data_IF_160912455137
#
_entry.id   IF_160912455137
#
_cell.length_a   1.000
_cell.length_b   1.000
_cell.length_c   1.000
_cell.angle_alpha   90.00
_cell.angle_beta   90.00
_cell.angle_gamma   90.00
#
_symmetry.space_group_name_H-M   'P 1'
#
loop_
_entity.id
_entity.type
_entity.pdbx_description
1 polymer ?
#
# COMPACT_ATOMS: atom_id res chain seq x y z
N UNK A 1 -34.13 -13.27 -13.53
CA UNK A 1 -34.96 -13.05 -14.68
C UNK A 1 -33.95 -12.01 -16.03
N UNK A 2 -34.26 -12.74 -17.32
CA UNK A 2 -33.69 -11.49 -18.20
C UNK A 2 -34.64 -11.39 -18.83
N UNK A 3 -34.72 -9.74 -18.88
CA UNK A 3 -35.61 -8.70 -20.02
C UNK A 3 -35.46 -9.72 -20.98
N UNK A 4 -36.43 -9.29 -22.02
CA UNK A 4 -36.85 -9.08 -23.66
C UNK A 4 -35.16 -8.43 -24.21
N UNK A 5 -34.84 -7.41 -23.47
CA UNK A 5 -33.80 -6.47 -23.60
C UNK A 5 -31.99 -6.85 -23.15
N UNK A 6 -32.47 -8.40 -22.59
CA UNK A 6 -31.17 -9.19 -21.94
C UNK A 6 -30.29 -8.30 -20.61
N UNK A 7 -31.28 -7.99 -19.97
CA UNK A 7 -30.75 -7.30 -19.18
C UNK A 7 -31.34 -8.06 -17.48
N UNK A 8 -30.25 -8.71 -17.18
CA UNK A 8 -30.26 -9.89 -16.10
C UNK A 8 -30.58 -8.60 -14.98
N UNK A 9 -32.13 -9.30 -13.96
CA UNK A 9 -31.79 -8.98 -12.70
C UNK A 9 -31.95 -10.02 -11.76
N UNK A 10 -31.46 -9.67 -10.74
CA UNK A 10 -31.96 -10.85 -9.66
C UNK A 10 -33.26 -10.86 -9.14
N UNK A 11 -33.98 -11.74 -8.86
CA UNK A 11 -35.78 -11.76 -8.15
C UNK A 11 -35.75 -12.89 -7.55
N UNK A 12 -36.65 -12.45 -6.37
CA UNK A 12 -36.88 -13.40 -5.40
C UNK A 12 -38.44 -13.54 -6.13
N UNK A 13 -39.20 -14.79 -5.81
CA UNK A 13 -40.54 -14.88 -6.44
C UNK A 13 -41.47 -15.69 -5.17
N UNK A 14 -42.10 -15.46 -4.74
CA UNK A 14 -43.34 -16.29 -4.14
C UNK A 14 -44.70 -16.27 -5.14
N UNK A 15 -45.07 -18.04 -5.00
CA UNK A 15 -46.16 -18.02 -6.25
C UNK A 15 -47.43 -18.91 -4.24
N UNK A 16 -48.28 -17.77 -4.63
CA UNK A 16 -49.14 -18.56 -4.00
C UNK A 16 -51.07 -19.05 -4.73
N UNK A 17 -51.02 -19.98 -4.74
CA UNK A 17 -52.66 -20.67 -5.79
C UNK A 17 -53.60 -19.80 -5.37
N UNK A 18 -54.81 -19.75 -6.54
CA UNK A 18 -55.71 -19.39 -5.97
C UNK A 18 -56.66 -19.83 -6.29
N UNK A 19 -57.77 -20.59 -5.01
CA UNK A 19 -58.62 -21.47 -4.79
C UNK A 19 -59.70 -21.28 -4.80
N UNK A 20 -60.86 -21.95 -5.58
CA UNK A 20 -62.43 -21.90 -5.68
C UNK A 20 -62.71 -22.29 -4.56
N UNK A 21 -64.42 -22.16 -4.08
CA UNK A 21 -64.91 -22.25 -3.00
C UNK A 21 -64.87 -23.82 -3.05
N UNK A 22 -64.80 -24.49 -4.20
CA UNK A 22 -64.72 -26.13 -4.37
C UNK A 22 -63.35 -26.59 -4.16
N UNK A 23 -62.05 -25.86 -3.67
CA UNK A 23 -61.09 -26.46 -3.23
C UNK A 23 -60.35 -26.71 -4.64
N UNK A 24 -60.96 -26.39 -5.98
CA UNK A 24 -59.84 -26.19 -7.04
C UNK A 24 -59.03 -24.62 -7.21
N UNK A 25 -58.19 -25.26 -7.73
CA UNK A 25 -56.98 -24.36 -8.00
C UNK A 25 -57.16 -23.46 -9.79
N UNK A 26 -57.72 -22.00 -8.73
CA UNK A 26 -58.33 -21.62 -10.67
C UNK A 26 -57.36 -20.58 -11.23
N UNK A 27 -56.16 -20.81 -10.47
CA UNK A 27 -54.53 -19.44 -10.61
C UNK A 27 -54.03 -19.77 -9.68
N UNK A 28 -53.42 -18.69 -9.94
CA UNK A 28 -51.64 -18.40 -9.12
C UNK A 28 -51.48 -16.83 -9.59
N UNK A 29 -51.40 -16.73 -8.01
CA UNK A 29 -50.46 -15.27 -7.73
C UNK A 29 -48.77 -15.17 -7.20
N UNK A 30 -48.52 -14.57 -8.61
CA UNK A 30 -47.05 -14.71 -8.39
C UNK A 30 -46.45 -13.10 -7.59
N UNK A 31 -45.45 -12.96 -6.56
CA UNK A 31 -45.06 -12.13 -6.49
C UNK A 31 -43.32 -11.75 -6.81
N UNK A 32 -42.82 -10.90 -7.24
CA UNK A 32 -41.45 -10.67 -7.99
C UNK A 32 -40.83 -9.72 -7.01
N UNK A 33 -39.92 -10.13 -6.80
CA UNK A 33 -39.32 -8.72 -5.24
C UNK A 33 -37.92 -8.40 -6.48
N UNK A 34 -37.78 -7.64 -7.11
CA UNK A 34 -35.96 -7.17 -7.45
C UNK A 34 -35.26 -6.59 -6.18
N UNK A 35 -34.12 -7.92 -6.07
CA UNK A 35 -33.43 -7.62 -4.83
C UNK A 35 -32.11 -6.68 -5.50
N UNK A 36 -32.31 -6.27 -6.54
CA UNK A 36 -30.27 -5.65 -7.34
C UNK A 36 -30.20 -4.67 -6.30
N UNK A 37 -30.93 -3.88 -5.59
CA UNK A 37 -30.33 -2.29 -4.64
C UNK A 37 -29.95 -2.72 -3.73
N UNK A 38 -30.55 -3.86 -2.88
CA UNK A 38 -30.37 -4.71 -1.58
C UNK A 38 -28.62 -5.30 -2.21
N UNK A 39 -28.74 -6.07 -3.04
CA UNK A 39 -27.61 -6.60 -3.67
C UNK A 39 -26.66 -5.78 -3.53
N UNK A 40 -26.84 -4.76 -3.96
CA UNK A 40 -25.66 -3.37 -4.47
C UNK A 40 -24.93 -3.10 -2.97
N UNK A 41 -26.29 -2.69 -1.88
CA UNK A 41 -25.97 -2.06 -1.30
C UNK A 41 -25.33 -2.82 0.08
N UNK A 42 -25.22 -4.27 0.02
CA UNK A 42 -24.63 -5.65 0.63
C UNK A 42 -23.30 -5.78 -0.10
N UNK A 43 -23.04 -5.22 -1.35
CA UNK A 43 -21.89 -5.54 -1.92
C UNK A 43 -20.50 -4.47 -1.43
N UNK A 44 -21.28 -2.86 -1.78
CA UNK A 44 -20.88 -2.41 -0.97
C UNK A 44 -20.20 -2.04 0.46
N UNK A 45 -21.42 -2.49 1.29
CA UNK A 45 -21.18 -2.39 3.09
C UNK A 45 -19.85 -4.06 2.52
N UNK A 46 -19.97 -4.69 2.61
CA UNK A 46 -19.03 -5.78 2.46
C UNK A 46 -17.38 -5.00 1.74
N UNK A 47 -17.21 -4.23 0.53
CA UNK A 47 -16.03 -3.25 0.43
C UNK A 47 -16.47 -2.91 1.01
N UNK A 48 -17.00 -1.76 1.45
CA UNK A 48 -16.92 -0.69 3.23
C UNK A 48 -15.91 -1.00 3.64
N UNK A 49 -16.27 -2.35 4.58
CA UNK A 49 -15.60 -3.28 5.49
C UNK A 49 -14.40 -3.29 5.13
N UNK A 50 -14.04 -4.12 4.12
CA UNK A 50 -12.34 -4.53 3.93
C UNK A 50 -11.36 -3.95 2.82
N UNK A 51 -12.12 -2.34 2.26
CA UNK A 51 -11.44 -1.73 1.66
C UNK A 51 -10.96 -0.34 1.68
N UNK A 52 -9.50 0.08 1.70
CA UNK A 52 -9.34 1.30 2.19
C UNK A 52 -10.14 2.20 1.16
N UNK A 53 -10.97 3.50 1.86
CA UNK A 53 -11.85 4.26 0.45
C UNK A 53 -10.86 5.24 -0.26
N UNK A 54 -10.08 5.55 0.03
CA UNK A 54 -8.74 6.78 -0.40
C UNK A 54 -8.64 5.87 -1.86
N UNK A 55 -7.60 4.67 -1.88
CA UNK A 55 -6.89 3.99 -2.40
C UNK A 55 -7.76 2.68 -3.18
N UNK A 56 -8.54 2.07 -2.89
CA UNK A 56 -9.30 0.95 -3.34
C UNK A 56 -8.83 -0.23 -2.71
N UNK A 57 -7.25 -0.57 -2.01
CA UNK A 57 -7.07 -1.68 -1.60
C UNK A 57 -7.74 -1.81 -0.47
N UNK A 58 -6.75 -3.20 -0.26
CA UNK A 58 -7.59 -3.77 1.09
C UNK A 58 -7.32 -2.86 2.31
N UNK A 59 -7.99 -2.77 3.42
CA UNK A 59 -7.63 -2.09 4.42
C UNK A 59 -6.75 -3.54 6.12
N UNK A 60 -6.67 -2.85 6.84
CA UNK A 60 -6.06 -3.31 7.84
C UNK A 60 -6.68 -5.07 8.22
N UNK A 61 -8.44 -4.60 8.44
CA UNK A 61 -9.00 -5.48 8.85
C UNK A 61 -9.03 -7.02 7.74
N UNK A 62 -8.85 -6.28 6.48
CA UNK A 62 -8.88 -7.40 5.56
C UNK A 62 -7.48 -8.22 5.76
N UNK A 63 -6.28 -7.38 5.97
CA UNK A 63 -5.18 -7.94 6.28
C UNK A 63 -4.50 -9.02 7.13
N UNK A 64 -5.65 -8.60 8.25
CA UNK A 64 -5.41 -9.45 9.59
C UNK A 64 -5.73 -10.61 9.59
N UNK A 65 -7.23 -10.58 8.72
CA UNK A 65 -7.70 -12.34 8.52
C UNK A 65 -7.32 -12.82 7.59
N UNK A 66 -6.69 -12.16 7.09
CA UNK A 66 -5.75 -13.14 5.63
C UNK A 66 -4.49 -13.56 6.15
N UNK A 67 -3.95 -13.02 6.86
CA UNK A 67 -2.77 -13.06 7.57
C UNK A 67 -2.89 -14.52 8.03
N UNK A 68 -3.80 -14.18 8.97
CA UNK A 68 -4.24 -15.97 9.81
C UNK A 68 -4.62 -16.96 8.97
N UNK A 69 -4.96 -16.22 7.81
CA UNK A 69 -5.75 -17.76 6.72
C UNK A 69 -4.32 -18.40 5.94
N UNK A 70 -3.91 -17.32 5.93
CA UNK A 70 -2.42 -17.97 4.90
C UNK A 70 -1.33 -17.76 5.71
N UNK A 71 -1.26 -18.01 6.96
CA UNK A 71 -0.23 -19.12 7.48
C UNK A 71 -0.42 -20.08 7.68
N UNK A 72 0.26 -21.41 6.60
CA UNK A 72 -0.20 -22.39 6.93
C UNK A 72 0.71 -23.30 5.88
N UNK A 73 1.44 -24.62 6.16
CA UNK A 73 2.67 -24.93 5.51
C UNK A 73 2.30 -24.92 3.89
N UNK A 74 1.12 -25.05 3.70
CA UNK A 74 1.27 -25.08 1.94
C UNK A 74 1.55 -23.91 1.00
N UNK A 75 1.31 -22.67 2.41
CA UNK A 75 2.25 -21.18 1.77
C UNK A 75 3.67 -20.79 2.14
N UNK A 76 3.94 -21.77 2.77
CA UNK A 76 5.58 -21.28 3.36
C UNK A 76 6.62 -21.30 1.91
N UNK A 77 7.22 -20.36 1.67
CA UNK A 77 7.64 -19.31 2.57
C UNK A 77 6.79 -18.47 2.45
N UNK A 78 6.16 -17.36 3.35
CA UNK A 78 6.02 -16.31 3.14
C UNK A 78 6.36 -15.23 3.72
N UNK A 79 6.61 -13.84 2.70
CA UNK A 79 7.16 -12.94 2.98
C UNK A 79 6.16 -11.82 3.13
N UNK A 80 6.59 -10.87 4.24
CA UNK A 80 5.90 -9.75 4.59
C UNK A 80 6.81 -8.62 3.97
N UNK A 81 5.95 -7.78 3.50
CA UNK A 81 6.61 -6.18 2.76
C UNK A 81 6.00 -5.25 3.14
N UNK A 82 6.65 -4.66 4.24
CA UNK A 82 6.42 -2.96 4.89
C UNK A 82 7.34 -1.97 3.91
N UNK A 83 6.00 -1.12 3.51
CA UNK A 83 6.22 0.24 2.98
C UNK A 83 5.41 1.45 3.72
N UNK A 84 5.99 2.67 3.29
CA UNK A 84 5.72 4.06 4.28
C UNK A 84 6.24 5.17 2.92
N UNK A 85 5.35 5.10 2.73
CA UNK A 85 5.37 6.60 1.54
C UNK A 85 6.33 7.53 2.36
N UNK A 86 7.53 7.93 1.89
CA UNK A 86 8.02 9.22 1.83
C UNK A 86 7.50 10.31 1.65
N UNK A 87 7.86 11.24 2.23
CA UNK A 87 7.70 12.67 2.16
C UNK A 87 5.70 13.20 2.32
N UNK A 88 4.82 12.33 2.54
CA UNK A 88 3.60 12.46 2.77
C UNK A 88 2.86 13.93 3.35
N UNK A 89 3.30 13.96 4.51
CA UNK A 89 3.28 14.94 5.19
C UNK A 89 3.72 16.32 4.94
N UNK A 90 5.27 16.36 4.36
CA UNK A 90 5.57 17.50 3.66
C UNK A 90 4.59 17.80 2.21
N UNK A 91 4.55 17.05 2.13
CA UNK A 91 3.47 16.84 0.13
C UNK A 91 2.29 17.40 1.19
N UNK A 92 1.21 16.92 1.92
CA UNK A 92 0.00 17.95 2.45
C UNK A 92 0.21 19.29 3.03
N UNK A 93 1.46 19.77 4.15
CA UNK A 93 1.79 20.55 4.28
C UNK A 93 1.93 21.75 3.16
N UNK A 94 2.39 21.57 2.15
CA UNK A 94 2.92 22.39 1.42
C UNK A 94 2.02 22.88 0.11
N UNK A 95 1.49 21.46 -0.51
CA UNK A 95 0.45 21.83 -1.61
C UNK A 95 -0.91 21.22 -0.96
N UNK A 96 -1.44 20.72 0.17
CA UNK A 96 -2.59 20.49 0.30
C UNK A 96 -2.80 18.76 0.51
N UNK A 97 -3.96 18.42 1.66
CA UNK A 97 -4.51 16.78 1.31
C UNK A 97 -4.37 16.61 0.01
N UNK A 98 -5.17 16.97 -0.99
CA UNK A 98 -6.15 16.77 -2.29
C UNK A 98 -4.95 16.25 -3.05
N UNK A 99 -2.97 16.45 -3.02
CA UNK A 99 -2.07 16.04 -3.42
C UNK A 99 -1.61 15.06 -2.69
N UNK A 100 -1.95 15.06 -1.46
CA UNK A 100 -1.54 13.98 -0.74
C UNK A 100 -2.21 12.76 -1.02
N UNK A 101 -3.41 13.16 -1.12
CA UNK A 101 -4.86 11.59 -1.63
C UNK A 101 -4.39 11.13 -2.97
N UNK A 102 -3.50 12.33 -3.98
CA UNK A 102 -3.42 11.61 -5.66
C UNK A 102 -2.19 10.65 -5.70
N UNK A 103 -1.26 11.53 -4.67
CA UNK A 103 0.06 10.78 -4.18
C UNK A 103 0.05 9.30 -3.93
N UNK A 104 -1.00 9.11 -2.97
CA UNK A 104 -1.11 7.60 -2.12
C UNK A 104 -1.89 6.77 -3.06
N UNK A 105 -3.05 7.41 -4.01
CA UNK A 105 -3.39 6.54 -4.91
C UNK A 105 -2.83 6.29 -6.32
N UNK A 106 -1.78 6.99 -6.48
CA UNK A 106 -0.56 6.52 -7.46
C UNK A 106 0.04 5.50 -7.32
N UNK A 107 0.53 5.57 -5.43
CA UNK A 107 1.90 4.69 -5.11
C UNK A 107 0.87 2.96 -4.97
N UNK A 108 -0.34 3.53 -4.85
CA UNK A 108 -1.52 2.14 -4.66
C UNK A 108 -1.85 1.49 -5.91
N UNK A 109 -2.37 2.54 -6.81
CA UNK A 109 -2.26 1.89 -8.08
C UNK A 109 -1.05 1.27 -8.98
N UNK A 110 0.38 1.62 -8.46
CA UNK A 110 1.37 1.01 -9.04
C UNK A 110 1.78 -0.01 -8.04
N UNK A 111 1.69 -0.28 -7.01
CA UNK A 111 1.72 -1.21 -5.90
C UNK A 111 1.01 -2.80 -6.91
N UNK A 112 -0.49 -2.38 -6.73
CA UNK A 112 -1.30 -2.99 -7.18
C UNK A 112 -0.99 -3.71 -8.46
N UNK A 113 -0.55 -2.73 -9.31
CA UNK A 113 -0.35 -3.29 -10.96
C UNK A 113 0.86 -4.03 -10.86
N UNK A 114 1.80 -4.26 -10.05
CA UNK A 114 3.16 -4.72 -9.69
C UNK A 114 2.93 -6.37 -9.42
N UNK A 115 2.10 -6.68 -8.17
CA UNK A 115 1.80 -7.47 -7.44
C UNK A 115 1.18 -8.75 -8.40
N UNK A 116 1.13 -9.83 -8.50
CA UNK A 116 0.21 -11.06 -8.16
C UNK A 116 -1.03 -11.23 -7.83
N UNK A 117 -1.85 -12.14 -8.35
CA UNK A 117 -3.34 -12.30 -7.86
C UNK A 117 -3.54 -12.55 -6.63
N UNK A 118 -2.88 -13.51 -6.37
CA UNK A 118 -2.55 -14.33 -4.91
C UNK A 118 -1.90 -13.65 -3.96
N UNK A 119 -1.25 -12.23 -4.35
CA UNK A 119 -0.53 -11.39 -3.52
C UNK A 119 -1.50 -10.51 -2.94
N UNK A 120 -1.13 -10.18 -1.45
CA UNK A 120 -2.54 -9.49 -0.57
C UNK A 120 -1.83 -8.10 -0.32
N UNK A 121 -2.22 -6.90 -1.05
CA UNK A 121 -1.76 -5.38 -1.41
C UNK A 121 -3.08 -4.80 0.03
N UNK A 122 -2.53 -4.39 0.89
CA UNK A 122 -3.38 -3.37 2.09
C UNK A 122 -2.63 -2.24 2.19
N UNK A 123 -3.27 -1.19 2.22
CA UNK A 123 -2.96 0.24 3.46
C UNK A 123 -3.62 0.09 4.75
N UNK A 124 -2.13 0.06 5.59
CA UNK A 124 -2.50 -0.26 7.26
C UNK A 124 -3.41 1.47 7.84
N UNK A 125 -2.86 2.00 7.03
CA UNK A 125 -3.39 3.97 7.66
C UNK A 125 -2.54 4.42 7.04
N UNK A 126 -2.53 5.86 7.52
CA UNK A 126 -1.55 7.25 6.72
C UNK A 126 -1.04 6.64 5.71
N UNK A 127 0.55 6.56 5.82
CA UNK A 127 1.76 6.43 4.80
C UNK A 127 2.25 4.87 4.15
N UNK A 128 1.28 3.69 5.86
CA UNK A 128 1.52 2.61 5.51
C UNK A 128 0.92 1.40 4.67
N UNK A 129 1.87 0.95 3.97
CA UNK A 129 1.27 -0.15 3.11
C UNK A 129 1.72 -1.43 3.61
N UNK A 130 0.99 -2.80 3.60
CA UNK A 130 1.47 -4.22 3.71
C UNK A 130 1.28 -4.89 2.26
N UNK A 131 2.62 -5.45 2.06
CA UNK A 131 2.09 -7.02 0.95
C UNK A 131 2.58 -8.29 1.26
N UNK A 132 1.53 -9.24 1.60
CA UNK A 132 1.75 -10.52 1.87
C UNK A 132 1.41 -11.27 0.89
N UNK A 133 3.34 -12.43 0.47
CA UNK A 133 3.66 -12.74 -0.83
C UNK A 133 3.69 -14.30 -0.21
N UNK A 134 2.09 -15.09 -0.24
CA UNK A 134 2.48 -16.54 -0.01
C UNK A 134 3.59 -16.87 -1.38
N UNK A 135 3.87 -18.28 -0.97
CA UNK A 135 5.67 -18.95 -1.74
C UNK A 135 6.61 -18.05 -1.93
N UNK A 136 7.04 -17.45 -1.67
CA UNK A 136 7.86 -16.39 -1.77
C UNK A 136 8.61 -16.45 -0.90
N UNK A 137 10.10 -16.67 -1.51
CA UNK A 137 11.61 -16.17 -0.72
C UNK A 137 12.24 -14.77 -0.69
N UNK A 138 13.32 -15.13 0.64
CA UNK A 138 13.92 -13.65 0.21
C UNK A 138 13.80 -12.69 -0.96
N UNK A 139 14.81 -13.82 -2.43
CA UNK A 139 15.04 -13.36 -3.54
C UNK A 139 14.10 -12.86 -4.35
N UNK A 140 12.48 -13.59 -4.16
CA UNK A 140 11.51 -13.08 -4.48
C UNK A 140 10.71 -11.91 -4.01
N UNK A 141 10.77 -11.49 -2.45
CA UNK A 141 10.64 -10.28 -1.87
C UNK A 141 11.55 -9.20 -2.84
N UNK A 142 12.62 -9.57 -2.23
CA UNK A 142 13.46 -8.39 -3.33
C UNK A 142 13.22 -8.28 -4.63
N UNK A 143 13.14 -8.80 -5.54
CA UNK A 143 12.56 -8.69 -6.86
C UNK A 143 11.38 -7.60 -7.08
N UNK A 144 10.65 -8.20 -6.15
CA UNK A 144 9.20 -7.26 -6.02
C UNK A 144 9.51 -5.81 -5.77
N UNK A 145 9.94 -6.00 -4.59
CA UNK A 145 10.43 -4.36 -3.76
C UNK A 145 11.49 -3.75 -4.80
N UNK A 146 12.63 -4.05 -5.66
CA UNK A 146 13.06 -3.67 -6.65
C UNK A 146 12.02 -3.10 -7.70
N UNK A 147 11.40 -3.71 -8.21
CA UNK A 147 10.38 -3.65 -8.80
C UNK A 147 9.65 -2.42 -8.61
N UNK A 148 9.09 -2.60 -7.98
CA UNK A 148 7.79 -1.48 -7.43
C UNK A 148 8.87 -0.41 -7.14
N UNK A 149 9.79 0.27 -6.68
CA UNK A 149 11.34 1.02 -6.76
C UNK A 149 11.29 1.27 -7.99
N UNK A 150 11.39 0.88 -8.62
CA UNK A 150 11.97 1.15 -10.54
C UNK A 150 11.10 2.14 -11.12
N UNK A 151 9.80 1.62 -10.70
CA UNK A 151 8.23 1.80 -11.39
C UNK A 151 8.06 3.18 -10.61
N UNK A 152 8.22 3.14 -9.57
CA UNK A 152 7.99 4.26 -8.50
C UNK A 152 9.14 5.63 -8.89
N UNK A 153 10.11 5.08 -9.46
CA UNK A 153 11.37 6.43 -9.69
C UNK A 153 11.03 6.86 -10.88
N UNK A 154 10.06 6.36 -11.79
CA UNK A 154 9.54 7.16 -13.37
C UNK A 154 8.49 7.79 -13.01
N UNK A 155 7.71 7.61 -11.94
CA UNK A 155 6.32 8.71 -11.62
C UNK A 155 6.46 9.97 -10.71
N UNK A 156 5.63 10.96 -11.34
CA UNK A 156 5.51 12.10 -10.28
C UNK A 156 4.22 12.74 -9.90
N UNK A 157 4.44 13.45 -8.52
CA UNK A 157 2.62 14.52 -8.80
C UNK A 157 3.09 15.52 -8.63
N UNK A 158 2.75 16.32 -9.47
CA UNK A 158 3.65 17.34 -9.76
C UNK A 158 4.75 17.57 -10.14
N UNK A 159 5.68 17.98 -9.19
CA UNK A 159 7.31 18.12 -9.56
C UNK A 159 8.10 17.38 -7.95
N UNK A 160 7.21 16.48 -7.57
CA UNK A 160 7.62 15.54 -6.52
C UNK A 160 7.65 14.29 -7.25
N UNK A 161 8.92 13.32 -7.24
CA UNK A 161 9.16 12.06 -7.20
C UNK A 161 8.40 11.00 -6.14
N UNK A 162 7.81 10.29 -6.78
CA UNK A 162 7.01 8.97 -6.05
C UNK A 162 8.45 8.29 -5.16
N UNK A 163 8.46 8.19 -4.01
CA UNK A 163 9.50 7.36 -3.11
C UNK A 163 8.44 6.76 -1.92
N UNK A 164 8.96 5.32 -1.81
CA UNK A 164 8.65 4.38 -0.85
C UNK A 164 10.10 3.55 -0.16
N UNK A 165 9.59 3.68 1.02
CA UNK A 165 10.88 2.88 1.82
C UNK A 165 10.17 1.84 1.88
N UNK A 166 11.10 1.05 2.03
CA UNK A 166 10.79 -0.59 2.35
C UNK A 166 11.27 -1.79 3.38
N UNK A 167 10.12 -2.42 4.16
CA UNK A 167 11.22 -3.35 4.98
C UNK A 167 10.46 -5.18 4.49
N UNK A 168 11.55 -6.02 5.01
CA UNK A 168 10.90 -7.16 4.50
C UNK A 168 11.10 -8.06 5.64
N UNK A 169 10.72 -9.39 6.09
CA UNK A 169 10.99 -10.58 6.29
C UNK A 169 9.89 -11.92 5.79
N UNK A 170 11.01 -13.02 6.27
CA UNK A 170 10.37 -14.21 5.37
C UNK A 170 10.13 -15.24 6.87
N UNK A 171 8.96 -15.63 6.58
CA UNK A 171 8.18 -17.34 7.49
C UNK A 171 8.88 -17.48 6.87
N UNK A 172 9.92 -19.06 7.47
CA UNK A 172 10.53 -19.66 6.87
C UNK A 172 9.83 -21.38 6.92
N UNK A 173 9.65 -21.31 8.06
CA UNK A 173 9.37 -22.54 8.72
C UNK A 173 7.41 -22.49 9.56
N UNK A 174 6.62 -23.22 9.73
CA UNK A 174 5.90 -23.36 10.70
C UNK A 174 5.73 -23.01 12.29
N UNK A 175 6.68 -23.30 12.90
CA UNK A 175 7.00 -23.06 14.30
C UNK A 175 7.30 -21.36 14.46
N UNK A 176 7.52 -20.72 13.29
CA UNK A 176 8.07 -19.22 13.41
C UNK A 176 6.74 -18.26 13.80
N UNK A 177 6.88 -17.46 14.60
CA UNK A 177 5.29 -16.42 15.20
C UNK A 177 5.26 -15.67 13.74
N UNK A 178 4.13 -15.76 13.40
CA UNK A 178 4.03 -14.46 12.43
C UNK A 178 3.85 -13.18 12.86
N UNK A 179 3.56 -13.00 14.23
CA UNK A 179 3.71 -11.85 14.49
C UNK A 179 5.01 -11.46 14.76
N UNK A 180 5.77 -12.19 15.15
CA UNK A 180 7.38 -11.96 14.84
C UNK A 180 8.22 -11.42 13.61
N UNK A 181 7.15 -12.49 12.67
CA UNK A 181 8.11 -11.93 11.58
C UNK A 181 7.55 -10.39 10.89
N UNK A 182 5.97 -9.89 11.51
CA UNK A 182 5.77 -8.76 10.69
C UNK A 182 6.45 -7.29 11.82
N UNK A 183 7.11 -7.68 13.08
CA UNK A 183 7.40 -6.67 13.78
C UNK A 183 8.83 -6.81 13.28
N UNK A 184 9.83 -7.73 13.19
CA UNK A 184 11.21 -7.57 12.46
C UNK A 184 11.05 -6.56 10.93
N UNK A 185 9.75 -6.98 9.74
CA UNK A 185 9.61 -6.40 8.60
C UNK A 185 9.52 -5.10 9.26
N UNK A 186 9.05 -4.68 10.07
CA UNK A 186 8.61 -2.75 11.04
C UNK A 186 10.21 -2.57 10.81
N UNK A 187 10.87 -3.15 11.84
CA UNK A 187 12.37 -2.97 12.62
C UNK A 187 13.41 -2.86 11.01
N UNK A 188 13.29 -3.38 10.07
CA UNK A 188 13.62 -3.18 8.71
C UNK A 188 13.66 -2.36 8.02
N UNK A 189 12.36 -1.88 8.06
CA UNK A 189 11.47 -0.59 7.37
C UNK A 189 12.13 0.56 7.99
N UNK A 190 12.08 0.72 9.71
CA UNK A 190 12.47 1.86 10.03
C UNK A 190 13.88 1.89 10.26
N UNK A 191 14.83 0.90 10.38
CA UNK A 191 16.13 1.06 9.51
C UNK A 191 16.24 2.07 8.37
N UNK A 192 16.00 1.31 7.42
CA UNK A 192 15.95 1.56 5.50
C UNK A 192 15.56 3.37 5.74
N UNK A 193 14.21 3.66 6.93
CA UNK A 193 14.03 4.92 6.60
C UNK A 193 14.79 5.95 7.20
N UNK A 194 15.62 5.47 8.37
CA UNK A 194 16.69 6.60 8.70
C UNK A 194 17.60 6.46 7.83
N UNK A 195 18.41 5.26 7.39
CA UNK A 195 19.33 5.65 6.16
C UNK A 195 19.40 6.57 5.59
N UNK A 196 17.77 6.61 4.59
CA UNK A 196 17.26 6.82 3.76
C UNK A 196 17.16 9.02 3.65
N UNK A 197 16.68 8.68 4.62
CA UNK A 197 16.34 10.23 5.57
C UNK A 197 17.80 10.97 5.72
N UNK A 198 18.56 9.64 6.67
CA UNK A 198 20.39 10.59 6.61
C UNK A 198 20.49 11.17 5.07
N UNK A 199 20.47 9.84 4.12
CA UNK A 199 21.10 10.35 2.79
C UNK A 199 20.30 11.25 1.80
N UNK A 200 19.08 11.38 2.38
CA UNK A 200 18.28 12.55 1.29
C UNK A 200 18.68 13.75 1.98
N UNK A 201 18.70 13.73 3.43
CA UNK A 201 19.65 15.17 4.29
C UNK A 201 20.65 15.67 3.62
N UNK A 202 21.73 14.56 3.64
CA UNK A 202 23.20 14.97 3.28
C UNK A 202 23.12 15.74 1.09
N UNK A 203 22.38 14.96 0.49
CA UNK A 203 22.25 15.07 -0.65
C UNK A 203 21.60 16.62 -1.17
N UNK A 204 20.44 17.24 -0.05
CA UNK A 204 20.06 18.24 0.16
C UNK A 204 21.04 19.16 0.41
N UNK A 205 21.99 19.14 1.83
CA UNK A 205 22.96 19.89 1.80
C UNK A 205 24.11 20.28 0.61
N UNK A 206 24.50 19.04 0.30
CA UNK A 206 25.33 19.09 -0.78
C UNK A 206 24.50 19.86 -2.09
N UNK A 207 23.42 19.82 -2.45
CA UNK A 207 22.81 20.50 -3.15
C UNK A 207 22.41 22.16 -3.25
N UNK A 208 21.95 22.50 -1.74
CA UNK A 208 22.60 24.02 -1.47
C UNK A 208 23.87 24.25 -1.21
N UNK A 209 24.87 23.70 -0.91
CA UNK A 209 26.35 23.80 -0.47
C UNK A 209 26.50 24.04 -2.13
N UNK A 210 26.61 23.38 -3.09
CA UNK A 210 26.42 23.35 -4.74
C UNK A 210 26.08 24.57 -5.10
N UNK A 211 24.79 24.95 -5.16
CA UNK A 211 24.03 26.08 -5.35
C UNK A 211 24.63 27.19 -5.22
N UNK A 212 25.12 27.55 -3.84
CA UNK A 212 25.84 28.90 -3.25
C UNK A 212 26.96 28.69 -4.17
N UNK A 213 27.77 27.61 -3.85
CA UNK A 213 29.26 27.88 -4.07
C UNK A 213 29.35 28.07 -5.91
N UNK A 214 28.41 27.87 -6.66
CA UNK A 214 28.65 28.14 -8.02
C UNK A 214 28.52 29.64 -8.30
N UNK A 215 27.39 30.42 -7.20
CA UNK A 215 27.18 32.27 -7.36
C UNK A 215 28.75 32.69 -7.17
N UNK A 216 29.36 32.24 -6.35
CA UNK A 216 30.68 32.23 -5.32
C UNK A 216 32.10 31.08 -5.34
N UNK A 217 32.79 30.95 -6.05
CA UNK A 217 33.73 30.32 -6.07
C UNK A 217 34.94 30.59 -5.38
N UNK A 218 34.60 31.87 -4.49
CA UNK A 218 36.06 31.87 -3.47
C UNK A 218 35.82 31.61 -2.39
N UNK A 219 34.22 31.42 -2.14
CA UNK A 219 33.98 31.14 -0.34
C UNK A 219 33.82 29.62 -0.32
N UNK A 220 33.83 28.80 -1.64
CA UNK A 220 33.54 27.51 -1.54
C UNK A 220 35.01 26.86 -1.23
N UNK A 221 36.32 27.96 -1.64
CA UNK A 221 37.86 27.09 -1.70
C UNK A 221 38.33 27.57 0.05
N UNK A 222 37.45 29.03 0.49
CA UNK A 222 37.62 28.97 1.47
C UNK A 222 37.06 28.56 2.72
N UNK A 223 35.81 27.87 2.63
CA UNK A 223 34.70 26.73 3.59
C UNK A 223 35.50 25.32 3.29
N UNK A 224 36.03 24.98 2.40
CA UNK A 224 36.80 23.43 2.39
C UNK A 224 38.18 23.65 3.05
N UNK A 225 38.95 25.15 3.30
CA UNK A 225 39.77 24.69 3.72
C UNK A 225 39.79 25.11 4.99
N UNK A 226 38.62 25.74 6.00
CA UNK A 226 38.53 25.86 6.79
C UNK A 226 37.92 24.83 7.84
N UNK A 227 36.89 23.84 7.12
CA UNK A 227 37.03 22.36 6.91
C UNK A 227 38.15 21.31 7.08
N UNK A 228 38.68 21.25 6.58
CA UNK A 228 40.49 20.47 6.67
C UNK A 228 40.73 21.06 7.37
N UNK A 229 40.91 22.03 8.27
CA UNK A 229 41.92 22.45 9.08
C UNK A 229 41.13 22.10 10.32
N UNK A 230 40.05 22.55 10.41
CA UNK A 230 38.92 21.96 11.54
C UNK A 230 39.15 20.68 11.79
N UNK A 231 39.12 19.36 10.55
CA UNK A 231 39.33 18.47 10.91
C UNK A 231 40.95 17.67 11.18
N UNK A 232 41.67 18.75 10.71
CA UNK A 232 43.30 18.18 11.38
C UNK A 232 43.43 18.49 12.56
N UNK A 233 42.78 19.54 13.26
CA UNK A 233 43.04 20.02 14.30
C UNK A 233 42.23 19.13 15.34
N UNK A 234 40.89 18.68 14.98
CA UNK A 234 40.28 17.94 15.96
C UNK A 234 41.00 16.12 16.01
N UNK A 235 41.76 16.11 14.92
CA UNK A 235 42.48 15.05 15.03
C UNK A 235 44.13 15.44 15.87
N UNK A 236 44.66 16.01 15.74
CA UNK A 236 45.83 16.39 16.14
C UNK A 236 45.67 16.92 17.70
N UNK A 237 44.67 17.25 18.20
CA UNK A 237 44.12 17.71 19.73
C UNK A 237 43.65 17.21 20.05
N UNK A 238 42.86 16.27 19.66
CA UNK A 238 42.02 14.69 20.53
C UNK A 238 40.96 15.27 21.55
N UNK A 239 39.82 14.96 21.25
CA UNK A 239 39.04 14.89 22.17
C UNK A 239 38.40 13.78 21.50
#
# INVERSE_FOLDING_TARGET
>A
MISKFGIERPIEYTVSPIIDEAGVTVGSVVIFRDFSEQRSEEKKIEFLSYHDQLTGLYNRRFYEEELNRLDTKRNLPIAIVMGDVNGLKLINDSFGHVAGDELLKKVAALMQSTCRADDILARLGGDEFVIILPKTDVAGAEQLVQRIKDRLSLEKVGAIDLSVSFGYEIKQNEADSMQEIFKNAEDHLYRHKLSESMSMRHQTINLILNALFEKNPREMMHSKRVGEIAEKNSIEFGA
#
